data_IF_948959613404
#
_entry.id   IF_948959613404
#
_cell.length_a   1.000
_cell.length_b   1.000
_cell.length_c   1.000
_cell.angle_alpha   90.00
_cell.angle_beta   90.00
_cell.angle_gamma   90.00
#
_symmetry.space_group_name_H-M   'P 1'
#
loop_
_entity.id
_entity.type
_entity.pdbx_description
1 polymer ?
#
# COMPACT_ATOMS: atom_id res chain seq x y z
N UNK A 1 -18.39 -5.97 3.01
CA UNK A 1 -18.04 -6.43 1.42
C UNK A 1 -16.65 -6.06 2.08
N UNK A 2 -15.65 -7.37 1.16
CA UNK A 2 -14.44 -7.08 1.19
C UNK A 2 -13.70 -5.78 0.75
N UNK A 3 -14.22 -5.51 -0.89
CA UNK A 3 -14.11 -4.30 -1.33
C UNK A 3 -14.00 -2.89 -0.64
N UNK A 4 -14.43 -2.75 0.19
CA UNK A 4 -14.80 -1.81 1.06
C UNK A 4 -13.66 -1.40 2.40
N UNK A 5 -12.67 -2.30 2.30
CA UNK A 5 -11.93 -2.04 3.60
C UNK A 5 -10.47 -2.28 2.87
N UNK A 6 -10.42 -2.27 1.61
CA UNK A 6 -9.03 -2.55 0.82
C UNK A 6 -8.79 -1.12 -0.49
N UNK A 7 -7.96 -0.56 0.00
CA UNK A 7 -7.74 0.71 -1.44
C UNK A 7 -7.91 0.45 -2.62
N UNK A 8 -8.99 1.05 -2.73
CA UNK A 8 -9.89 1.06 -4.57
C UNK A 8 -9.74 2.41 -4.95
N UNK A 9 -9.43 2.40 -6.46
CA UNK A 9 -9.38 3.92 -6.84
C UNK A 9 -11.31 3.97 -6.73
N UNK A 10 -11.10 5.98 -6.65
CA UNK A 10 -12.92 6.32 -6.61
C UNK A 10 -13.96 5.84 -7.75
N UNK A 11 -13.06 5.55 -8.82
CA UNK A 11 -14.17 5.38 -10.20
C UNK A 11 -13.98 3.88 -10.78
N UNK A 12 -13.03 2.93 -9.65
CA UNK A 12 -12.98 1.62 -9.94
C UNK A 12 -14.42 0.67 -9.87
N UNK A 13 -14.61 0.79 -11.52
CA UNK A 13 -16.21 0.00 -11.78
C UNK A 13 -16.15 -1.48 -11.46
N UNK A 14 -14.84 -2.12 -11.54
CA UNK A 14 -14.39 -3.53 -11.50
C UNK A 14 -13.59 -4.09 -10.72
N UNK A 15 -13.42 -4.60 -10.05
CA UNK A 15 -12.15 -5.69 -9.66
C UNK A 15 -12.63 -6.79 -9.48
N UNK A 16 -11.40 -7.90 -10.10
CA UNK A 16 -11.65 -9.51 -10.10
C UNK A 16 -12.21 -9.79 -8.73
N UNK A 17 -12.51 -11.14 -8.82
CA UNK A 17 -12.70 -11.66 -7.29
C UNK A 17 -10.83 -11.85 -7.11
N UNK A 18 -9.86 -12.37 -7.71
CA UNK A 18 -8.87 -12.75 -7.47
C UNK A 18 -8.17 -11.38 -7.28
N UNK A 19 -8.33 -10.62 -8.40
CA UNK A 19 -7.28 -9.29 -7.83
C UNK A 19 -8.00 -8.63 -6.34
N UNK A 20 -9.04 -8.91 -6.25
CA UNK A 20 -9.75 -8.35 -4.51
C UNK A 20 -8.70 -9.27 -3.62
N UNK A 21 -8.96 -10.70 -4.05
CA UNK A 21 -8.20 -11.31 -2.62
C UNK A 21 -6.68 -11.36 -2.97
N UNK A 22 -5.86 -11.36 -3.53
CA UNK A 22 -4.52 -10.49 -3.70
C UNK A 22 -4.69 -9.20 -3.27
N UNK A 23 -5.18 -8.31 -3.75
CA UNK A 23 -4.79 -6.73 -2.78
C UNK A 23 -5.35 -6.78 -1.33
N UNK A 24 -5.90 -7.70 -0.80
CA UNK A 24 -6.58 -7.88 0.07
C UNK A 24 -5.45 -8.24 1.49
N UNK A 25 -4.62 -9.41 0.33
CA UNK A 25 -3.95 -9.97 0.86
C UNK A 25 -2.53 -9.03 1.03
N UNK A 26 -1.95 -8.42 -0.06
CA UNK A 26 -1.14 -7.45 0.08
C UNK A 26 -1.24 -6.27 0.99
N UNK A 27 -2.77 -5.65 1.22
CA UNK A 27 -2.87 -4.47 1.74
C UNK A 27 -2.37 -5.06 3.25
N UNK A 28 -3.15 -6.35 3.89
CA UNK A 28 -2.93 -7.02 5.49
C UNK A 28 -1.68 -7.08 5.74
N UNK A 29 -0.32 -7.29 4.83
CA UNK A 29 0.55 -7.94 5.07
C UNK A 29 1.38 -6.51 5.27
N UNK A 30 0.79 -5.34 4.69
CA UNK A 30 1.59 -3.92 4.61
C UNK A 30 0.74 -3.56 5.95
N UNK A 31 -0.13 -3.51 6.37
CA UNK A 31 -0.50 -2.72 7.29
C UNK A 31 -0.02 -3.66 9.23
N UNK A 32 0.50 -5.03 8.29
CA UNK A 32 1.12 -5.50 9.93
C UNK A 32 2.47 -5.64 10.23
N UNK A 33 3.32 -5.20 8.77
CA UNK A 33 4.79 -4.32 8.59
C UNK A 33 4.64 -3.24 9.13
N UNK A 34 3.76 -2.31 8.86
CA UNK A 34 3.80 -0.76 9.57
C UNK A 34 3.15 -1.09 11.31
N UNK A 35 2.82 -1.78 11.66
CA UNK A 35 2.44 -2.21 13.31
C UNK A 35 3.51 -2.70 13.96
N UNK A 36 4.52 -3.63 12.98
CA UNK A 36 5.35 -4.27 13.83
C UNK A 36 6.78 -3.68 13.68
N UNK A 37 6.66 -2.88 12.36
CA UNK A 37 7.74 -1.92 12.80
C UNK A 37 8.62 -0.64 13.60
N UNK A 38 9.20 -0.83 14.18
CA UNK A 38 9.72 0.65 15.27
C UNK A 38 9.70 1.43 14.64
N UNK A 39 9.60 1.90 13.34
CA UNK A 39 9.86 3.30 12.61
C UNK A 39 8.53 3.82 12.97
N UNK A 40 8.78 4.58 12.55
CA UNK A 40 6.80 5.55 12.60
C UNK A 40 6.38 5.06 11.45
N UNK A 41 4.77 5.09 11.45
CA UNK A 41 4.29 4.60 9.68
C UNK A 41 4.53 4.94 8.88
N UNK A 42 5.01 6.46 8.79
CA UNK A 42 5.19 7.11 7.27
C UNK A 42 6.49 6.58 7.13
N UNK A 43 7.36 6.80 8.18
CA UNK A 43 8.94 6.25 7.49
C UNK A 43 8.88 4.68 7.13
N UNK A 44 8.24 3.62 7.56
CA UNK A 44 8.02 2.27 7.32
C UNK A 44 7.42 2.57 5.91
N UNK A 45 6.43 3.15 5.63
CA UNK A 45 5.43 3.05 4.37
C UNK A 45 6.38 4.01 3.24
N UNK A 46 7.19 5.56 3.59
CA UNK A 46 8.14 5.72 2.79
C UNK A 46 9.18 4.91 2.61
N UNK A 47 10.11 4.19 3.29
CA UNK A 47 11.19 2.91 3.41
C UNK A 47 10.67 2.05 2.02
N UNK A 48 9.49 1.24 2.21
CA UNK A 48 9.02 0.22 1.36
C UNK A 48 8.57 1.03 -0.10
N UNK A 49 8.26 1.94 -0.42
CA UNK A 49 7.79 2.57 -1.46
C UNK A 49 9.10 2.82 -2.42
N UNK A 50 10.28 3.46 -1.84
CA UNK A 50 11.31 3.59 -1.71
C UNK A 50 12.70 2.24 -2.35
N UNK A 51 12.38 1.37 -1.91
CA UNK A 51 12.63 0.15 -2.21
C UNK A 51 11.68 -0.12 -3.35
N UNK A 52 10.39 -0.49 -3.20
CA UNK A 52 10.02 -1.08 -4.37
C UNK A 52 10.31 -0.28 -5.59
N UNK A 53 10.65 0.77 -5.84
CA UNK A 53 11.05 1.87 -6.70
C UNK A 53 11.92 1.29 -7.20
N UNK A 54 12.79 1.37 -6.33
CA UNK A 54 14.73 1.38 -6.86
C UNK A 54 15.03 -0.14 -7.03
N UNK A 55 14.03 -1.07 -7.41
CA UNK A 55 14.03 -2.19 -7.79
C UNK A 55 15.28 -3.34 -6.66
N UNK A 56 15.33 -2.82 -5.55
CA UNK A 56 16.18 -3.50 -4.88
C UNK A 56 15.61 -4.70 -3.74
N UNK A 57 16.85 -5.74 -4.50
CA UNK A 57 16.56 -7.23 -3.91
C UNK A 57 15.96 -6.85 -1.93
N UNK A 58 14.77 -6.95 -1.62
CA UNK A 58 14.37 -7.37 -0.09
C UNK A 58 13.77 -5.73 -0.15
N UNK A 59 12.63 -5.42 -1.26
CA UNK A 59 11.40 -5.17 -0.85
C UNK A 59 10.43 -5.51 -0.33
N UNK A 60 9.17 -5.43 0.29
CA UNK A 60 8.53 -5.95 1.02
C UNK A 60 7.65 -6.40 0.06
N UNK A 61 7.16 -7.98 0.43
CA UNK A 61 6.84 -8.53 -0.79
C UNK A 61 5.38 -8.63 -1.15
N UNK A 62 4.60 -7.39 -0.28
CA UNK A 62 3.13 -6.78 -0.58
C UNK A 62 3.34 -5.08 -0.96
N UNK A 63 4.75 -5.06 -1.41
CA UNK A 63 5.23 -4.09 -2.63
C UNK A 63 5.01 -4.23 -3.93
N UNK A 64 3.22 -4.78 -4.38
CA UNK A 64 2.88 -5.04 -5.70
C UNK A 64 3.06 -4.11 -6.37
N UNK A 65 3.41 -3.94 -7.65
CA UNK A 65 2.85 -2.81 -8.68
C UNK A 65 1.39 -2.54 -8.28
N UNK A 66 0.30 -3.02 -8.41
CA UNK A 66 -1.27 -2.62 -8.02
C UNK A 66 -1.40 -2.10 -6.67
N UNK A 67 -0.87 -2.57 -5.73
CA UNK A 67 -1.13 -2.19 -4.33
C UNK A 67 0.11 -0.41 -4.78
N UNK A 68 0.92 -0.34 -5.09
CA UNK A 68 2.22 0.76 -5.33
C UNK A 68 1.07 2.18 -6.34
N UNK A 69 0.34 1.20 -7.16
CA UNK A 69 -0.59 2.13 -7.77
C UNK A 69 -1.52 3.29 -6.63
N UNK A 70 -2.05 2.11 -6.38
CA UNK A 70 -3.30 2.57 -5.21
C UNK A 70 -3.25 3.60 -4.16
N UNK A 71 -1.55 2.94 -3.87
CA UNK A 71 -0.84 4.08 -2.71
C UNK A 71 -0.50 5.64 -3.00
N UNK A 72 -0.27 5.23 -4.40
CA UNK A 72 -0.30 6.54 -4.89
C UNK A 72 -1.22 7.72 -5.23
N UNK A 73 -2.99 7.31 -5.03
CA UNK A 73 -4.09 7.69 -5.13
C UNK A 73 -4.74 8.24 -3.61
N UNK A 74 -3.80 8.07 -2.64
CA UNK A 74 -4.36 8.21 -1.24
C UNK A 74 -3.91 9.74 -0.73
N UNK A 75 -5.05 10.63 -0.08
CA UNK A 75 -4.88 11.58 0.46
C UNK A 75 -3.74 11.44 1.92
N UNK A 76 -2.67 11.35 1.63
CA UNK A 76 -1.90 11.16 2.53
C UNK A 76 -1.79 12.20 3.85
N UNK A 77 -2.33 12.95 3.12
CA UNK A 77 -1.86 14.64 4.37
C UNK A 77 -3.33 14.60 5.25
N UNK A 78 -4.62 14.00 4.57
CA UNK A 78 -5.61 13.82 5.62
C UNK A 78 -5.96 12.41 6.38
N UNK A 79 -4.48 12.02 6.17
CA UNK A 79 -3.87 10.69 7.09
C UNK A 79 -3.28 11.75 8.18
N UNK A 80 -2.66 12.97 8.25
CA UNK A 80 -1.55 13.33 8.83
C UNK A 80 -0.36 12.79 8.25
N UNK A 81 0.06 12.49 7.58
CA UNK A 81 1.33 11.68 6.56
C UNK A 81 1.48 12.61 5.43
N UNK A 82 2.86 13.04 6.03
CA UNK A 82 3.60 14.07 4.38
C UNK A 82 3.90 12.87 3.15
N UNK A 83 3.05 13.27 2.41
CA UNK A 83 3.43 12.88 1.16
C UNK A 83 4.22 11.89 0.45
N UNK A 84 3.74 10.34 0.53
CA UNK A 84 4.78 9.13 0.83
C UNK A 84 5.64 9.05 -0.89
N UNK A 85 4.95 9.75 -1.57
CA UNK A 85 5.52 9.87 -2.63
C UNK A 85 6.83 10.60 -3.39
N UNK A 86 6.84 11.66 -2.45
CA UNK A 86 8.41 12.43 -2.56
C UNK A 86 9.49 11.89 -2.11
#
# INVERSE_FOLDING_TARGET
>A
DLRSHIPTFPYEKRLSKIDTLNLAIAYINMLKDIIKSPLDPEATVKRAVRMAKSGVPGAPTWSTSDLMSRLAWIDWEKLGMRNIQQ
#
